data_IF_194995467445
#
_entry.id   IF_194995467445
#
_cell.length_a   1.000
_cell.length_b   1.000
_cell.length_c   1.000
_cell.angle_alpha   90.00
_cell.angle_beta   90.00
_cell.angle_gamma   90.00
#
_symmetry.space_group_name_H-M   'P 1'
#
loop_
_entity.id
_entity.type
_entity.pdbx_description
1 polymer ?
#
# COMPACT_ATOMS: atom_id res chain seq x y z
N UNK A 1 15.34 29.40 -50.80
CA UNK A 1 16.17 28.40 -49.60
C UNK A 1 15.51 27.67 -48.56
N UNK A 2 14.20 27.34 -48.30
CA UNK A 2 13.26 26.87 -47.45
C UNK A 2 14.64 26.20 -46.47
N UNK A 3 14.83 26.07 -45.60
CA UNK A 3 16.13 25.41 -44.45
C UNK A 3 14.51 24.26 -43.45
N UNK A 4 14.52 23.41 -44.28
CA UNK A 4 13.99 21.86 -43.31
C UNK A 4 14.70 22.12 -42.19
N UNK A 5 13.73 22.78 -41.22
CA UNK A 5 14.46 22.27 -39.21
C UNK A 5 13.47 20.98 -39.43
N UNK A 6 14.32 20.30 -39.36
CA UNK A 6 13.84 18.44 -39.37
C UNK A 6 13.67 18.88 -37.24
N UNK A 7 12.51 18.51 -37.02
CA UNK A 7 12.41 18.66 -35.49
C UNK A 7 12.92 16.95 -35.13
N UNK A 8 13.73 17.07 -34.47
CA UNK A 8 14.17 15.95 -34.20
C UNK A 8 13.40 15.74 -32.50
N UNK A 9 12.60 15.11 -32.46
CA UNK A 9 11.69 14.72 -31.26
C UNK A 9 13.30 14.46 -30.25
N UNK A 10 12.49 15.54 -28.88
CA UNK A 10 13.65 15.68 -27.94
C UNK A 10 13.78 14.20 -27.25
N UNK A 11 15.07 13.52 -26.97
CA UNK A 11 14.65 12.13 -26.44
C UNK A 11 14.18 11.90 -25.20
N UNK A 12 13.52 11.04 -24.64
CA UNK A 12 12.44 10.80 -23.48
C UNK A 12 13.47 11.41 -22.61
N UNK A 13 13.31 11.84 -21.61
CA UNK A 13 13.48 11.98 -20.56
C UNK A 13 13.69 11.06 -19.78
N UNK A 14 15.44 11.03 -18.79
CA UNK A 14 15.31 9.70 -18.27
C UNK A 14 14.20 9.79 -16.79
N UNK A 15 13.64 10.64 -16.39
CA UNK A 15 12.85 10.29 -15.43
C UNK A 15 11.68 9.63 -15.80
N UNK A 16 11.39 9.43 -17.23
CA UNK A 16 9.73 9.40 -17.37
C UNK A 16 10.76 7.12 -17.13
N UNK A 17 11.39 6.85 -17.54
CA UNK A 17 12.34 5.50 -17.61
C UNK A 17 12.17 5.42 -15.93
N UNK A 18 13.23 6.16 -14.82
CA UNK A 18 12.76 6.04 -13.60
C UNK A 18 11.28 5.96 -13.21
N UNK A 19 10.49 6.76 -13.45
CA UNK A 19 9.17 6.52 -13.20
C UNK A 19 8.40 5.08 -13.56
N UNK A 20 8.47 4.64 -14.66
CA UNK A 20 7.91 3.45 -15.22
C UNK A 20 9.02 2.65 -14.30
N UNK A 21 9.90 2.25 -13.86
CA UNK A 21 10.55 1.33 -13.47
C UNK A 21 10.60 0.97 -12.04
N UNK A 22 10.00 2.63 -11.23
CA UNK A 22 9.41 2.72 -10.04
C UNK A 22 8.01 2.30 -10.16
N UNK A 23 6.88 2.13 -10.65
CA UNK A 23 5.80 1.65 -11.04
C UNK A 23 5.26 0.14 -11.44
N UNK A 24 6.39 -0.47 -12.14
CA UNK A 24 7.11 -2.04 -12.06
C UNK A 24 7.33 -2.66 -10.48
N UNK A 25 8.46 -2.13 -9.86
CA UNK A 25 8.69 -2.14 -8.55
C UNK A 25 7.04 -2.34 -7.64
N UNK A 26 6.03 -0.94 -7.54
CA UNK A 26 5.01 -1.09 -6.74
C UNK A 26 4.17 -2.04 -7.16
N UNK A 27 4.20 -2.40 -8.53
CA UNK A 27 3.00 -3.47 -9.12
C UNK A 27 3.19 -4.65 -8.83
N UNK A 28 4.50 -5.00 -8.98
CA UNK A 28 5.14 -6.64 -8.60
C UNK A 28 4.90 -6.55 -6.90
N UNK A 29 5.13 -5.53 -6.08
CA UNK A 29 5.36 -5.48 -4.70
C UNK A 29 4.05 -5.54 -4.22
N UNK A 30 3.00 -5.16 -4.71
CA UNK A 30 1.47 -5.24 -4.22
C UNK A 30 0.98 -6.66 -5.04
N UNK A 31 1.00 -6.96 -5.85
CA UNK A 31 0.26 -8.15 -6.52
C UNK A 31 1.08 -9.01 -5.30
N UNK A 32 2.22 -9.24 -4.88
CA UNK A 32 2.69 -10.24 -3.74
C UNK A 32 1.97 -9.66 -2.50
N UNK A 33 2.14 -8.56 -2.04
CA UNK A 33 1.30 -8.10 -0.99
C UNK A 33 -0.03 -8.50 -0.89
N UNK A 34 -0.82 -7.99 -1.66
CA UNK A 34 -2.27 -7.99 -1.69
C UNK A 34 -2.86 -9.36 -1.95
N UNK A 35 -2.00 -10.04 -2.99
CA UNK A 35 -2.65 -10.99 -3.91
C UNK A 35 -2.48 -12.31 -2.62
N UNK A 36 -1.57 -12.21 -1.86
CA UNK A 36 -1.78 -12.75 -0.58
C UNK A 36 -3.46 -13.82 -0.44
N UNK A 37 -4.07 -12.63 -0.75
CA UNK A 37 -5.55 -12.89 -0.33
C UNK A 37 -6.66 -13.49 -1.18
N UNK A 38 -5.94 -13.48 -2.32
CA UNK A 38 -6.29 -13.91 -3.37
C UNK A 38 -5.78 -15.40 -3.65
N UNK A 39 -4.71 -15.66 -2.88
CA UNK A 39 -3.88 -17.64 -3.04
C UNK A 39 -4.29 -17.92 -1.66
N UNK A 40 -5.09 -17.41 -0.84
CA UNK A 40 -5.12 -17.84 0.40
C UNK A 40 -5.92 -18.72 0.41
N UNK A 41 -7.53 -18.95 -0.22
CA UNK A 41 -8.01 -20.17 -0.58
C UNK A 41 -7.49 -21.48 -0.40
N UNK A 42 -6.87 -21.29 -1.71
CA UNK A 42 -6.08 -22.59 -2.01
C UNK A 42 -5.04 -23.35 -1.79
N UNK A 43 -4.13 -22.29 -0.55
CA UNK A 43 -2.99 -22.67 0.48
C UNK A 43 -3.80 -23.71 1.97
N UNK A 44 -5.41 -22.69 2.20
CA UNK A 44 -5.91 -23.29 3.37
C UNK A 44 -6.32 -24.61 2.90
N UNK A 45 -6.97 -24.63 1.55
CA UNK A 45 -7.59 -26.17 1.26
C UNK A 45 -6.49 -26.84 0.88
N UNK A 46 -4.74 -26.64 0.20
CA UNK A 46 -3.85 -27.65 0.37
C UNK A 46 -3.04 -28.34 0.91
N UNK A 47 -3.06 -27.09 2.26
CA UNK A 47 -2.04 -27.25 3.24
C UNK A 47 -2.57 -27.77 4.64
N UNK A 48 -4.60 -27.26 4.64
CA UNK A 48 -5.19 -27.39 5.69
C UNK A 48 -4.80 -26.90 7.00
N UNK A 49 -4.21 -25.58 6.71
CA UNK A 49 -4.57 -24.27 7.57
C UNK A 49 -5.50 -23.75 8.05
N UNK A 50 -5.87 -23.49 9.31
CA UNK A 50 -6.83 -22.64 9.68
C UNK A 50 -6.75 -21.31 9.52
N UNK A 51 -7.77 -20.47 9.48
CA UNK A 51 -8.01 -18.62 9.14
C UNK A 51 -6.55 -17.99 9.94
N UNK A 52 -6.65 -18.68 11.04
CA UNK A 52 -6.00 -18.53 12.09
C UNK A 52 -4.31 -17.95 11.82
N UNK A 53 -3.75 -19.43 11.09
CA UNK A 53 -2.77 -19.78 10.68
C UNK A 53 -2.63 -18.78 9.42
N UNK A 54 -3.29 -18.48 8.40
CA UNK A 54 -2.86 -17.98 7.63
C UNK A 54 -3.26 -16.71 7.18
N UNK A 55 -4.07 -15.97 8.75
CA UNK A 55 -3.49 -14.59 9.49
C UNK A 55 -2.05 -14.45 10.13
N UNK A 56 -1.27 -15.43 10.80
CA UNK A 56 -0.07 -15.44 11.19
C UNK A 56 0.57 -15.21 9.98
N UNK A 57 0.72 -16.23 8.86
CA UNK A 57 1.47 -15.85 8.13
C UNK A 57 1.47 -14.47 7.10
N UNK A 58 0.09 -13.83 7.15
CA UNK A 58 0.22 -12.39 6.57
C UNK A 58 0.97 -11.84 7.55
N UNK A 59 0.37 -11.67 8.76
CA UNK A 59 1.45 -10.87 10.55
C UNK A 59 2.98 -11.09 10.19
N UNK A 60 3.40 -12.23 9.64
CA UNK A 60 4.92 -12.59 10.27
C UNK A 60 5.90 -11.73 8.74
N UNK A 61 4.65 -11.47 7.39
CA UNK A 61 5.43 -10.25 6.47
C UNK A 61 5.34 -8.99 7.42
N UNK A 62 4.06 -8.62 7.95
CA UNK A 62 3.97 -7.39 8.03
C UNK A 62 5.03 -6.86 9.94
N UNK A 63 5.07 -7.56 10.01
CA UNK A 63 6.25 -7.42 11.29
C UNK A 63 7.35 -7.07 10.77
N UNK A 64 7.99 -7.94 9.84
CA UNK A 64 9.34 -7.88 9.33
C UNK A 64 9.02 -6.56 8.63
N UNK A 65 8.28 -6.19 8.08
CA UNK A 65 8.01 -5.04 7.13
C UNK A 65 8.09 -4.07 8.00
N UNK A 66 7.48 -3.36 9.01
CA UNK A 66 7.15 -2.13 9.86
C UNK A 66 8.75 -2.03 10.64
N UNK A 67 9.27 -3.23 10.91
CA UNK A 67 10.47 -3.27 11.96
C UNK A 67 11.74 -2.73 11.60
N UNK A 68 11.77 -2.75 10.05
CA UNK A 68 12.79 -2.96 9.11
C UNK A 68 12.54 -1.58 7.94
N UNK A 69 11.65 -1.45 7.90
CA UNK A 69 11.22 0.39 7.05
C UNK A 69 11.97 1.38 7.78
N UNK A 70 11.97 1.61 8.93
CA UNK A 70 12.87 2.69 9.46
C UNK A 70 14.72 2.37 8.76
N UNK A 71 14.95 1.28 8.86
CA UNK A 71 16.53 0.85 8.76
C UNK A 71 16.88 1.00 6.94
N UNK A 72 15.80 0.66 6.32
CA UNK A 72 15.87 0.95 4.90
C UNK A 72 15.93 2.34 4.36
N UNK A 73 14.79 3.00 5.17
CA UNK A 73 14.75 4.30 4.70
C UNK A 73 16.29 5.48 5.17
N UNK A 74 16.60 5.19 6.24
CA UNK A 74 17.77 5.33 7.03
C UNK A 74 18.92 4.84 6.11
N UNK A 75 19.30 3.15 5.09
CA UNK A 75 20.31 2.80 4.24
C UNK A 75 20.12 3.69 3.08
N UNK A 76 18.91 3.87 2.40
CA UNK A 76 19.00 4.30 1.25
C UNK A 76 19.50 6.57 1.17
N UNK A 77 19.18 6.99 2.27
CA UNK A 77 20.23 7.86 2.87
C UNK A 77 21.40 7.93 2.77
N UNK A 78 22.13 6.64 2.96
CA UNK A 78 23.48 6.51 3.11
C UNK A 78 24.36 6.40 2.13
N UNK A 79 23.30 4.95 1.43
CA UNK A 79 24.05 4.15 0.41
C UNK A 79 23.74 4.16 -0.80
N UNK A 80 22.69 4.96 -0.87
CA UNK A 80 21.52 5.39 -2.17
C UNK A 80 20.48 4.60 -2.77
N UNK A 81 19.42 4.85 -3.11
CA UNK A 81 18.51 4.03 -3.32
C UNK A 81 18.33 3.07 -4.17
N UNK A 82 19.73 3.03 -5.54
CA UNK A 82 19.53 2.31 -6.11
C UNK A 82 20.03 0.83 -5.93
N UNK A 83 21.12 0.69 -4.48
CA UNK A 83 21.71 -0.20 -3.79
C UNK A 83 20.50 -0.92 -3.14
N UNK A 84 19.62 -0.30 -2.04
CA UNK A 84 18.67 -0.63 -1.31
C UNK A 84 17.91 -1.33 -2.03
N UNK A 85 17.17 -0.84 -3.30
CA UNK A 85 15.69 -1.23 -4.21
C UNK A 85 16.75 -2.35 -4.62
N UNK A 86 18.01 -2.13 -4.53
CA UNK A 86 18.20 -3.70 -5.79
C UNK A 86 18.35 -5.11 -4.97
N UNK A 87 18.86 -4.94 -3.92
CA UNK A 87 18.93 -5.72 -2.00
C UNK A 87 17.64 -5.96 -1.97
N UNK A 88 16.96 -5.19 -1.57
CA UNK A 88 15.64 -5.80 -1.57
C UNK A 88 14.64 -6.32 -1.94
N UNK A 89 14.82 -6.06 -3.38
CA UNK A 89 14.36 -6.87 -4.58
C UNK A 89 14.71 -8.09 -4.14
N UNK A 90 16.48 -8.58 -4.19
CA UNK A 90 16.31 -9.72 -4.71
C UNK A 90 16.29 -10.80 -3.31
N UNK A 91 15.95 -9.72 -1.92
CA UNK A 91 15.55 -10.32 -0.73
C UNK A 91 13.70 -10.81 -1.09
N UNK A 92 13.31 -9.79 -1.40
CA UNK A 92 11.99 -10.16 -1.68
C UNK A 92 11.38 -11.65 -2.89
N UNK A 93 12.30 -11.24 -3.86
CA UNK A 93 12.60 -12.43 -5.01
C UNK A 93 12.34 -14.20 -4.24
N UNK A 94 13.87 -14.08 -3.61
CA UNK A 94 14.04 -15.19 -2.66
C UNK A 94 12.93 -16.08 -1.57
N UNK A 95 12.30 -14.62 -0.93
CA UNK A 95 10.95 -15.13 0.08
C UNK A 95 10.46 -15.49 -0.92
N UNK A 96 10.03 -14.71 -1.63
CA UNK A 96 8.71 -15.42 -2.56
C UNK A 96 8.62 -16.73 -3.36
N UNK A 97 9.77 -16.89 -3.94
CA UNK A 97 10.14 -18.19 -4.82
C UNK A 97 10.02 -19.29 -3.60
N UNK A 98 10.72 -18.77 -2.14
CA UNK A 98 10.34 -19.92 -1.33
C UNK A 98 9.19 -20.11 -0.78
N UNK A 99 8.05 -18.99 -1.30
CA UNK A 99 6.62 -19.19 -0.41
C UNK A 99 6.11 -21.08 -1.81
N UNK A 100 6.83 -20.79 -2.94
CA UNK A 100 6.17 -21.59 -3.96
C UNK A 100 6.47 -23.28 -3.57
N UNK A 101 7.58 -23.23 -2.83
CA UNK A 101 8.08 -24.66 -1.96
C UNK A 101 7.43 -25.20 -0.41
N UNK A 102 6.86 -24.11 0.49
CA UNK A 102 5.64 -24.31 1.50
C UNK A 102 5.38 -25.26 1.49
N UNK A 103 5.39 -26.51 3.17
CA UNK A 103 4.64 -26.94 3.08
C UNK A 103 4.11 -27.52 4.83
N UNK A 104 4.59 -26.29 5.35
CA UNK A 104 4.21 -26.36 6.83
C UNK A 104 3.99 -24.62 7.46
N UNK A 105 3.50 -24.09 8.42
CA UNK A 105 3.10 -22.99 8.81
C UNK A 105 4.39 -22.23 9.16
N UNK A 106 5.38 -22.97 9.58
CA UNK A 106 6.58 -22.32 10.18
C UNK A 106 7.71 -22.12 8.82
N UNK A 107 7.50 -22.62 7.75
CA UNK A 107 8.43 -22.39 6.55
C UNK A 107 7.22 -21.18 6.22
N UNK A 108 5.82 -21.42 5.45
CA UNK A 108 5.25 -20.08 5.51
C UNK A 108 5.66 -18.62 6.16
N UNK A 109 5.68 -18.74 7.38
CA UNK A 109 6.06 -17.57 8.22
C UNK A 109 7.56 -16.77 7.76
N UNK A 110 8.14 -18.04 8.11
CA UNK A 110 9.43 -17.38 7.55
C UNK A 110 9.55 -16.55 6.32
N UNK A 111 9.37 -17.62 5.02
CA UNK A 111 9.21 -17.29 3.67
C UNK A 111 8.74 -15.40 3.77
N UNK A 112 7.65 -16.27 3.86
CA UNK A 112 6.63 -14.61 3.93
C UNK A 112 7.06 -13.47 4.53
N UNK A 113 7.49 -13.66 5.92
CA UNK A 113 8.79 -12.53 6.67
C UNK A 113 9.77 -12.30 6.04
N UNK A 114 10.67 -13.02 5.25
CA UNK A 114 11.62 -12.68 4.20
C UNK A 114 11.46 -11.89 2.96
N UNK A 115 10.15 -12.33 2.64
CA UNK A 115 9.64 -11.52 1.30
C UNK A 115 8.96 -10.04 1.67
N UNK A 116 8.54 -9.99 3.13
CA UNK A 116 8.29 -9.08 3.98
C UNK A 116 9.76 -7.76 3.98
N UNK A 117 11.05 -8.41 4.31
CA UNK A 117 12.33 -7.47 4.47
C UNK A 117 12.40 -7.07 3.48
N UNK A 118 12.32 -7.94 2.17
CA UNK A 118 12.40 -7.65 0.87
C UNK A 118 11.21 -6.07 0.42
N UNK A 119 9.92 -6.27 0.94
CA UNK A 119 9.44 -5.40 0.66
C UNK A 119 9.46 -3.75 1.18
N UNK A 120 10.22 -3.64 2.30
CA UNK A 120 10.41 -2.56 2.91
C UNK A 120 11.15 -1.28 1.89
N UNK A 121 12.01 -1.84 0.79
CA UNK A 121 12.55 -1.21 -0.09
C UNK A 121 11.66 -1.07 -1.63
N UNK A 122 10.98 -1.53 -1.42
CA UNK A 122 9.67 -1.44 -2.60
C UNK A 122 8.67 -0.53 -1.99
N UNK A 123 8.69 0.69 -1.12
CA UNK A 123 7.87 1.98 -1.03
C UNK A 123 8.74 3.01 -0.89
N UNK A 124 9.20 3.22 -0.34
CA UNK A 124 10.10 4.13 1.05
C UNK A 124 11.67 5.07 0.14
N UNK A 125 12.01 3.93 -0.70
CA UNK A 125 13.25 3.89 -1.16
C UNK A 125 12.69 4.59 -2.56
N UNK A 126 11.39 3.87 -3.28
CA UNK A 126 10.93 3.83 -4.58
C UNK A 126 10.22 5.32 -4.90
N UNK A 127 9.39 5.81 -3.88
CA UNK A 127 8.78 7.02 -3.96
C UNK A 127 10.22 7.73 -3.18
N UNK A 128 11.22 8.06 -3.10
CA UNK A 128 12.16 8.85 -2.70
C UNK A 128 12.88 8.75 -3.83
N UNK A 129 13.01 8.05 -4.89
CA UNK A 129 14.04 8.26 -6.52
C UNK A 129 12.73 9.29 -7.27
N UNK A 130 11.57 8.86 -7.06
CA UNK A 130 10.32 9.19 -7.62
C UNK A 130 10.66 10.63 -7.53
N UNK A 131 10.62 11.22 -6.30
CA UNK A 131 10.18 12.92 -5.88
C UNK A 131 11.63 13.46 -6.23
N UNK A 132 12.92 12.93 -6.08
CA UNK A 132 14.12 13.53 -6.91
C UNK A 132 14.21 13.38 -7.85
N UNK A 133 13.22 12.84 -8.78
CA UNK A 133 13.50 13.28 -10.37
C UNK A 133 12.26 13.99 -11.28
N UNK A 134 11.27 14.45 -9.84
CA UNK A 134 10.88 15.86 -10.63
C UNK A 134 10.17 16.87 -9.74
N UNK A 135 10.19 18.13 -10.70
CA UNK A 135 10.63 19.32 -9.97
C UNK A 135 8.98 19.44 -8.97
N UNK A 136 9.23 20.06 -7.67
CA UNK A 136 8.01 20.26 -6.69
C UNK A 136 7.09 20.32 -6.80
N UNK A 137 6.31 21.00 -8.33
CA UNK A 137 5.05 21.25 -8.73
C UNK A 137 4.58 19.86 -9.68
N UNK A 138 5.29 19.03 -9.93
CA UNK A 138 5.72 17.60 -10.63
C UNK A 138 4.96 16.39 -9.82
N UNK A 139 5.43 16.32 -8.55
CA UNK A 139 6.01 15.19 -7.53
C UNK A 139 4.05 14.15 -7.35
N UNK A 140 3.54 15.29 -7.68
CA UNK A 140 1.89 15.14 -7.23
C UNK A 140 1.51 13.78 -8.24
N UNK A 141 2.15 14.47 -9.82
CA UNK A 141 1.67 13.44 -10.78
C UNK A 141 2.06 12.38 -10.58
N UNK A 142 3.58 12.53 -10.49
CA UNK A 142 4.69 11.23 -10.59
C UNK A 142 3.97 9.90 -9.29
N UNK A 143 3.84 10.73 -8.21
CA UNK A 143 2.88 10.02 -7.38
C UNK A 143 1.68 9.45 -7.83
N UNK A 144 0.95 10.00 -7.63
CA UNK A 144 -0.13 9.42 -8.57
C UNK A 144 -0.45 8.15 -9.36
N UNK A 145 0.49 8.26 -10.35
CA UNK A 145 0.93 7.56 -11.44
C UNK A 145 1.78 6.02 -10.57
N UNK A 146 2.30 6.20 -9.72
CA UNK A 146 3.08 5.29 -8.93
C UNK A 146 1.93 5.02 -7.91
N UNK A 147 1.17 5.22 -6.94
CA UNK A 147 0.01 4.77 -6.34
C UNK A 147 -1.25 4.08 -7.51
N UNK A 148 -1.31 4.60 -8.56
CA UNK A 148 -1.91 3.47 -9.49
C UNK A 148 -1.33 2.24 -9.80
N UNK A 149 -0.20 1.51 -10.00
CA UNK A 149 0.63 0.22 -9.62
C UNK A 149 -0.29 -0.35 -8.54
N UNK A 150 -0.17 0.38 -7.22
CA UNK A 150 -0.75 -0.57 -6.10
C UNK A 150 -2.25 -0.96 -6.21
N UNK A 151 -3.33 -0.51 -7.02
CA UNK A 151 -4.09 -1.00 -7.27
C UNK A 151 -4.38 -2.14 -8.69
N UNK A 152 -3.20 -2.04 -9.38
CA UNK A 152 -3.50 -2.93 -10.66
C UNK A 152 -2.74 -4.17 -10.10
N UNK A 153 -1.83 -4.16 -9.60
CA UNK A 153 -1.06 -5.19 -8.93
C UNK A 153 -2.14 -5.88 -7.70
N UNK A 154 -3.12 -5.46 -7.24
CA UNK A 154 -4.32 -6.40 -6.60
C UNK A 154 -5.02 -6.80 -7.81
N UNK A 155 -5.56 -6.18 -8.75
CA UNK A 155 -6.71 -6.28 -9.72
C UNK A 155 -5.97 -7.25 -10.70
N UNK A 156 -4.50 -7.43 -10.96
CA UNK A 156 -4.08 -8.28 -12.06
C UNK A 156 -4.32 -10.04 -11.23
N UNK A 157 -3.88 -10.28 -10.05
CA UNK A 157 -3.89 -10.98 -9.41
C UNK A 157 -4.99 -11.85 -9.43
N UNK A 158 -6.40 -10.93 -9.19
CA UNK A 158 -7.89 -11.52 -9.39
C UNK A 158 -8.04 -12.14 -10.76
N UNK A 159 -7.67 -12.01 -11.82
CA UNK A 159 -7.53 -12.11 -12.78
C UNK A 159 -6.53 -13.67 -13.21
N UNK A 160 -5.27 -13.26 -12.70
CA UNK A 160 -4.40 -14.01 -13.14
C UNK A 160 -4.51 -15.09 -12.53
N UNK A 161 -4.78 -15.34 -10.93
CA UNK A 161 -4.26 -16.71 -10.76
C UNK A 161 -4.95 -17.74 -10.60
N UNK A 162 -6.60 -17.32 -10.64
CA UNK A 162 -7.57 -18.26 -11.25
C UNK A 162 -7.21 -19.45 -12.23
N UNK A 163 -6.77 -18.76 -13.36
CA UNK A 163 -5.79 -18.86 -14.54
C UNK A 163 -4.80 -20.17 -14.24
N UNK A 164 -3.60 -19.66 -13.29
CA UNK A 164 -2.77 -19.91 -12.74
C UNK A 164 -2.92 -21.30 -12.30
N UNK A 165 -4.19 -21.57 -11.36
CA UNK A 165 -4.73 -22.55 -10.73
C UNK A 165 -5.31 -23.40 -11.60
N UNK A 166 -6.12 -22.88 -12.56
CA UNK A 166 -6.84 -24.03 -13.53
C UNK A 166 -5.74 -25.03 -14.35
N UNK A 167 -4.73 -23.93 -14.74
CA UNK A 167 -3.60 -25.23 -15.25
C UNK A 167 -2.22 -25.91 -14.73
N UNK A 168 -1.86 -25.03 -14.00
CA UNK A 168 -1.07 -25.49 -12.76
C UNK A 168 -1.56 -25.61 -11.00
N UNK A 169 -0.95 -24.66 -10.52
CA UNK A 169 -1.43 -25.02 -9.17
C UNK A 169 -1.29 -23.52 -8.32
N UNK A 170 -1.43 -23.59 -7.37
CA UNK A 170 -1.55 -21.79 -6.35
C UNK A 170 0.21 -21.76 -6.28
N UNK A 171 0.82 -22.69 -6.11
CA UNK A 171 2.23 -22.63 -6.10
C UNK A 171 3.14 -21.79 -7.19
N UNK A 172 2.57 -22.27 -8.39
CA UNK A 172 3.18 -21.33 -9.74
C UNK A 172 3.01 -19.86 -9.37
N UNK A 173 1.69 -18.88 -8.26
CA UNK A 173 1.36 -18.06 -8.64
C UNK A 173 3.07 -17.49 -7.69
N UNK A 174 2.94 -17.96 -6.85
CA UNK A 174 4.54 -17.48 -6.48
C UNK A 174 5.91 -17.79 -6.75
N UNK A 175 6.20 -18.16 -7.69
CA UNK A 175 7.04 -18.70 -8.59
C UNK A 175 7.11 -17.77 -9.84
N UNK A 176 5.94 -17.30 -10.68
CA UNK A 176 5.95 -16.00 -11.18
C UNK A 176 6.17 -14.72 -10.33
N UNK A 177 5.55 -14.33 -9.60
CA UNK A 177 5.80 -12.88 -8.80
C UNK A 177 7.13 -13.07 -8.38
N UNK A 178 7.87 -14.34 -7.98
CA UNK A 178 9.30 -14.24 -7.59
C UNK A 178 10.27 -13.78 -8.84
N UNK A 179 10.05 -14.99 -10.09
CA UNK A 179 10.26 -14.31 -11.18
C UNK A 179 10.47 -12.81 -11.67
N UNK A 180 9.25 -12.70 -11.45
CA UNK A 180 9.01 -10.97 -11.56
C UNK A 180 9.95 -10.02 -10.94
N UNK A 181 10.17 -10.52 -10.02
CA UNK A 181 10.99 -9.78 -8.85
C UNK A 181 12.15 -9.99 -8.93
N UNK A 182 12.83 -11.08 -9.35
CA UNK A 182 14.48 -11.28 -9.51
C UNK A 182 14.74 -10.92 -11.03
N UNK A 183 13.87 -10.53 -11.95
CA UNK A 183 14.30 -9.72 -13.33
C UNK A 183 14.43 -8.15 -12.79
N UNK A 184 13.28 -7.68 -12.04
CA UNK A 184 13.75 -6.18 -11.42
C UNK A 184 14.88 -6.06 -10.61
N UNK A 185 15.87 -7.30 -10.20
CA UNK A 185 17.15 -7.17 -9.41
C UNK A 185 17.98 -6.52 -10.90
N UNK A 186 17.95 -7.23 -12.19
CA UNK A 186 18.60 -6.48 -13.49
C UNK A 186 18.36 -5.06 -13.69
N UNK A 187 16.94 -4.82 -13.54
CA UNK A 187 16.48 -3.29 -14.50
C UNK A 187 16.88 -2.23 -13.27
N UNK A 188 16.60 -3.01 -12.03
CA UNK A 188 16.83 -1.79 -10.69
C UNK A 188 18.35 -1.40 -10.38
N UNK A 189 18.78 -2.57 -11.50
CA UNK A 189 20.64 -2.64 -10.95
C UNK A 189 21.35 -1.88 -12.29
N UNK A 190 20.61 -1.69 -13.52
CA UNK A 190 21.12 -1.30 -14.75
C UNK A 190 20.80 -0.30 -14.91
N UNK A 191 19.29 0.71 -15.00
CA UNK A 191 18.65 1.20 -14.98
C UNK A 191 18.46 2.30 -13.76
N UNK A 192 17.82 2.06 -12.52
CA UNK A 192 17.57 3.14 -11.43
C UNK A 192 18.91 3.88 -11.01
N UNK A 193 18.80 5.41 -11.25
CA UNK A 193 19.90 6.48 -10.57
C UNK A 193 18.89 7.34 -9.31
N UNK A 194 20.29 6.73 -8.66
CA UNK A 194 19.67 7.29 -7.39
C UNK A 194 18.96 9.00 -7.41
N UNK A 195 19.83 9.63 -8.13
CA UNK A 195 19.32 11.35 -8.01
C UNK A 195 19.78 11.33 -9.94
N UNK A 196 18.99 12.71 -10.22
CA UNK A 196 19.36 13.23 -11.51
C UNK A 196 20.47 13.76 -11.51
N UNK A 197 20.85 14.00 -10.50
CA UNK A 197 22.03 14.77 -10.97
C UNK A 197 23.68 13.67 -11.09
N UNK A 198 23.52 12.60 -10.78
CA UNK A 198 24.38 11.41 -10.66
C UNK A 198 24.02 11.02 -12.30
N UNK A 199 23.14 11.13 -13.17
CA UNK A 199 22.93 11.18 -14.54
C UNK A 199 22.93 12.15 -15.51
N UNK A 200 23.67 13.28 -14.72
CA UNK A 200 23.61 14.33 -15.87
C UNK A 200 22.56 14.97 -16.57
N UNK A 201 21.04 14.90 -15.41
CA UNK A 201 20.25 15.50 -15.89
C UNK A 201 19.63 16.50 -14.58
N UNK A 202 18.96 17.33 -14.60
CA UNK A 202 17.86 18.13 -13.86
C UNK A 202 16.94 17.81 -13.67
N UNK A 203 16.08 17.80 -12.50
CA UNK A 203 14.51 17.35 -12.14
C UNK A 203 13.65 17.57 -13.15
N UNK A 204 12.61 16.58 -14.03
CA UNK A 204 11.71 16.79 -14.71
C UNK A 204 11.06 17.95 -14.45
N UNK A 205 10.74 19.15 -15.13
CA UNK A 205 9.53 20.43 -14.78
C UNK A 205 10.37 21.38 -14.08
N UNK A 206 11.77 21.37 -13.86
CA UNK A 206 12.77 22.26 -13.65
C UNK A 206 12.65 22.93 -14.39
N UNK A 207 11.91 24.37 -14.07
CA UNK A 207 12.28 25.58 -14.75
C UNK A 207 13.05 26.57 -13.98
N UNK A 208 14.32 27.27 -14.41
CA UNK A 208 15.70 28.14 -14.28
C UNK A 208 14.73 28.66 -13.35
N UNK A 209 15.09 28.88 -11.96
CA UNK A 209 14.72 29.58 -11.22
C UNK A 209 16.04 30.10 -10.14
N UNK A 210 16.42 31.04 -10.08
CA UNK A 210 17.47 31.83 -9.46
C UNK A 210 17.25 31.11 -8.17
N UNK A 211 18.28 30.52 -7.57
CA UNK A 211 18.60 30.30 -6.12
C UNK A 211 17.91 31.35 -4.97
N UNK A 212 16.31 31.49 -4.76
CA UNK A 212 15.93 31.69 -3.63
C UNK A 212 16.91 31.09 -2.44
N UNK A 213 17.87 32.21 -1.76
CA UNK A 213 18.29 31.55 -0.15
C UNK A 213 17.47 31.25 0.40
N UNK A 214 17.64 29.83 1.50
CA UNK A 214 17.21 29.43 2.04
C UNK A 214 17.96 30.15 3.36
N UNK A 215 16.59 30.87 4.05
CA UNK A 215 16.36 32.02 4.81
C UNK A 215 16.81 31.29 6.51
N UNK A 216 17.77 31.08 6.88
CA UNK A 216 18.13 30.50 8.39
C UNK A 216 17.29 30.84 9.50
N UNK A 217 16.16 30.04 9.28
CA UNK A 217 15.16 30.14 10.62
C UNK A 217 15.21 29.15 11.91
N UNK A 218 15.46 30.09 13.00
CA UNK A 218 15.74 29.15 13.76
C UNK A 218 15.18 28.16 14.23
N UNK A 219 16.67 26.97 14.80
CA UNK A 219 16.47 25.74 15.25
C UNK A 219 15.73 25.65 16.26
N UNK A 220 14.73 25.28 16.75
CA UNK A 220 13.86 24.83 17.41
C UNK A 220 14.34 23.75 17.76
N UNK A 221 15.53 23.03 18.71
CA UNK A 221 15.44 21.69 19.27
C UNK A 221 14.35 21.18 18.73
N UNK A 222 14.58 19.63 17.52
CA UNK A 222 13.88 18.87 17.04
C UNK A 222 13.21 17.92 18.18
N UNK A 223 13.78 18.06 19.25
CA UNK A 223 13.22 16.94 20.09
C UNK A 223 11.98 17.85 21.05
N UNK A 224 11.98 19.02 21.28
CA UNK A 224 10.86 19.59 21.77
C UNK A 224 10.12 19.83 20.78
N UNK A 225 10.20 20.30 19.67
CA UNK A 225 9.20 20.11 18.78
C UNK A 225 8.42 18.40 18.47
N UNK A 226 8.90 17.18 18.43
CA UNK A 226 8.56 16.17 19.02
C UNK A 226 7.71 15.82 19.93
N UNK A 227 8.19 16.39 21.15
CA UNK A 227 7.25 16.31 22.06
C UNK A 227 5.66 16.94 22.62
N UNK A 228 5.92 18.23 21.65
CA UNK A 228 4.79 19.16 21.23
C UNK A 228 4.19 18.41 20.80
N UNK A 229 4.39 17.77 19.49
CA UNK A 229 3.37 17.10 18.68
C UNK A 229 2.67 16.24 19.69
N UNK A 230 3.70 15.39 20.31
CA UNK A 230 2.94 13.82 21.28
C UNK A 230 1.92 14.58 22.62
N UNK A 231 1.81 16.20 22.78
CA UNK A 231 1.26 16.65 23.63
C UNK A 231 -0.53 16.89 22.95
N UNK A 232 -0.23 16.90 21.60
CA UNK A 232 -1.41 17.00 20.75
C UNK A 232 -2.74 16.24 21.02
N UNK A 233 -3.96 16.05 21.19
CA UNK A 233 -4.98 15.36 21.28
C UNK A 233 -4.85 14.85 19.33
N UNK A 234 -4.84 15.52 18.46
CA UNK A 234 -5.38 15.66 16.95
C UNK A 234 -3.97 14.68 16.53
N UNK A 235 -2.79 14.72 17.39
CA UNK A 235 -1.80 13.67 16.95
C UNK A 235 -2.32 12.26 17.22
N UNK A 236 -2.97 11.88 18.30
CA UNK A 236 -3.71 10.74 18.69
C UNK A 236 -4.87 10.46 18.04
N UNK A 237 -5.48 11.37 18.03
CA UNK A 237 -7.10 11.00 16.79
C UNK A 237 -6.60 10.46 15.56
N UNK A 238 -5.97 11.27 15.04
CA UNK A 238 -4.87 10.74 13.78
C UNK A 238 -4.83 9.63 13.39
N UNK A 239 -3.61 9.49 14.72
CA UNK A 239 -3.38 8.62 14.40
C UNK A 239 -4.43 6.91 14.91
N UNK A 240 -5.23 6.99 15.66
CA UNK A 240 -6.13 5.80 16.16
C UNK A 240 -7.04 5.73 15.21
N UNK A 241 -7.29 6.79 14.75
CA UNK A 241 -8.50 6.43 13.35
C UNK A 241 -7.29 5.91 12.41
N UNK A 242 -6.27 6.10 12.06
CA UNK A 242 -5.45 5.77 10.79
C UNK A 242 -5.41 3.75 11.23
N UNK A 243 -5.24 3.61 12.83
CA UNK A 243 -4.83 2.05 12.98
C UNK A 243 -5.94 1.36 12.65
N UNK A 244 -7.50 2.54 13.37
CA UNK A 244 -9.11 1.38 13.20
C UNK A 244 -9.36 1.18 11.55
N UNK A 245 -9.37 2.18 10.72
CA UNK A 245 -9.57 2.06 9.32
C UNK A 245 -8.64 0.87 8.92
N UNK A 246 -7.51 1.44 9.15
CA UNK A 246 -6.29 -0.05 8.80
C UNK A 246 -7.11 -1.35 9.26
N UNK A 247 -7.15 -1.55 11.07
CA UNK A 247 -8.23 -2.55 10.89
C UNK A 247 -9.24 -3.45 10.08
N UNK A 248 -9.92 -2.24 9.49
CA UNK A 248 -11.11 -2.52 9.22
C UNK A 248 -10.93 -3.15 7.51
N UNK A 249 -9.81 -2.20 6.81
CA UNK A 249 -9.57 -2.25 5.12
C UNK A 249 -8.57 -4.06 5.22
N UNK A 250 -7.92 -4.04 6.14
CA UNK A 250 -7.17 -5.76 5.98
C UNK A 250 -7.98 -6.54 6.70
N UNK A 251 -8.23 -6.48 7.68
CA UNK A 251 -9.49 -7.20 8.03
C UNK A 251 -10.31 -8.05 6.74
N UNK A 252 -10.81 -7.11 6.26
CA UNK A 252 -11.76 -7.39 4.91
C UNK A 252 -11.11 -7.96 4.08
N UNK A 253 -10.13 -6.91 3.02
CA UNK A 253 -9.41 -7.43 2.06
C UNK A 253 -8.34 -9.02 1.86
N UNK A 254 -8.08 -8.92 3.18
CA UNK A 254 -7.21 -10.34 3.10
C UNK A 254 -8.15 -11.40 3.38
N UNK A 255 -9.08 -11.25 3.39
CA UNK A 255 -10.25 -12.45 3.83
C UNK A 255 -11.25 -12.49 2.90
N UNK A 256 -11.52 -11.61 1.79
CA UNK A 256 -12.43 -11.31 0.51
C UNK A 256 -12.96 -12.40 0.00
N UNK A 257 -11.95 -12.68 -0.47
CA UNK A 257 -11.92 -14.53 -1.68
C UNK A 257 -12.27 -15.21 -0.99
N UNK A 258 -11.64 -15.89 0.37
CA UNK A 258 -12.05 -16.73 1.27
C UNK A 258 -13.65 -16.90 1.87
N UNK A 259 -14.05 -15.88 2.39
CA UNK A 259 -14.83 -15.27 2.39
C UNK A 259 -16.32 -15.28 1.51
N UNK A 260 -15.87 -15.03 0.03
CA UNK A 260 -16.60 -15.17 -0.95
C UNK A 260 -16.87 -16.35 -1.60
N UNK A 261 -15.81 -17.42 -1.56
CA UNK A 261 -15.60 -18.77 -1.64
C UNK A 261 -16.32 -19.63 -0.44
N UNK A 262 -16.22 -19.32 0.56
CA UNK A 262 -16.57 -20.22 1.80
C UNK A 262 -17.52 -19.55 2.42
N UNK A 263 -18.18 -19.19 2.20
CA UNK A 263 -19.37 -17.91 2.90
C UNK A 263 -20.54 -17.72 2.08
N UNK A 264 -20.08 -16.97 0.19
CA UNK A 264 -21.43 -16.61 -0.42
C UNK A 264 -21.07 -18.35 -1.40
N UNK A 265 -20.12 -18.87 -1.36
CA UNK A 265 -20.76 -19.93 -2.05
C UNK A 265 -20.16 -19.62 -3.55
N UNK A 266 -19.16 -18.61 -4.30
CA UNK A 266 -18.77 -18.18 -5.29
C UNK A 266 -17.82 -19.45 -5.72
N UNK A 267 -17.58 -19.49 -7.00
CA UNK A 267 -16.63 -20.30 -7.48
C UNK A 267 -15.42 -19.15 -7.16
N UNK A 268 -14.01 -20.16 -7.09
CA UNK A 268 -12.79 -19.38 -7.06
C UNK A 268 -12.98 -18.26 -7.88
N UNK A 269 -13.05 -18.69 -9.10
CA UNK A 269 -12.38 -17.57 -10.75
C UNK A 269 -13.57 -16.40 -10.02
N UNK A 270 -14.70 -16.74 -10.56
CA UNK A 270 -15.90 -15.30 -9.72
C UNK A 270 -14.91 -14.66 -8.30
N UNK A 271 -15.19 -15.54 -7.21
CA UNK A 271 -14.66 -14.71 -6.03
C UNK A 271 -13.28 -14.24 -6.30
N UNK A 272 -12.55 -14.53 -6.54
CA UNK A 272 -10.79 -13.70 -7.30
C UNK A 272 -11.43 -12.46 -8.06
N UNK A 273 -12.61 -12.67 -8.93
CA UNK A 273 -12.77 -11.21 -9.33
C UNK A 273 -12.79 -10.20 -8.87
N UNK A 274 -13.24 -10.10 -7.08
CA UNK A 274 -13.63 -9.29 -6.05
C UNK A 274 -12.50 -8.41 -6.09
N UNK A 275 -10.82 -9.27 -6.17
CA UNK A 275 -9.84 -8.30 -6.11
C UNK A 275 -9.30 -7.38 -7.21
N UNK A 276 -9.82 -7.68 -8.55
CA UNK A 276 -9.93 -7.02 -9.70
C UNK A 276 -10.68 -5.59 -9.35
N UNK A 277 -12.03 -6.16 -9.26
CA UNK A 277 -12.91 -4.77 -9.03
C UNK A 277 -12.62 -4.00 -8.08
N UNK A 278 -12.07 -4.41 -6.52
CA UNK A 278 -11.44 -3.54 -5.60
C UNK A 278 -10.09 -2.40 -6.05
N UNK A 279 -8.92 -3.46 -7.10
CA UNK A 279 -7.99 -2.60 -7.17
C UNK A 279 -8.85 -2.06 -8.49
N UNK A 280 -9.10 -1.99 -9.33
CA UNK A 280 -9.51 -0.85 -10.57
C UNK A 280 -10.18 0.43 -9.51
N UNK A 281 -11.66 -0.07 -8.40
CA UNK A 281 -11.86 0.89 -7.88
C UNK A 281 -11.06 1.86 -7.36
N UNK A 282 -10.23 1.04 -6.51
CA UNK A 282 -8.94 1.75 -5.81
C UNK A 282 -8.02 2.36 -6.90
N UNK A 283 -8.00 2.59 -7.98
CA UNK A 283 -7.41 3.31 -8.73
C UNK A 283 -8.38 4.21 -9.17
N UNK A 284 -9.41 4.22 -9.33
CA UNK A 284 -9.99 5.63 -9.46
C UNK A 284 -10.46 5.96 -8.51
N UNK A 285 -10.11 5.51 -7.49
CA UNK A 285 -10.35 6.32 -5.13
C UNK A 285 -9.00 7.68 -5.58
N UNK A 286 -7.86 7.04 -5.83
CA UNK A 286 -6.68 7.60 -6.18
C UNK A 286 -6.96 8.78 -7.36
N UNK A 287 -7.41 8.37 -7.94
CA UNK A 287 -7.22 9.24 -9.51
C UNK A 287 -8.35 10.49 -8.95
N UNK A 288 -9.65 10.39 -8.41
CA UNK A 288 -10.17 11.50 -8.06
C UNK A 288 -10.58 12.12 -6.75
N UNK A 289 -10.77 11.19 -5.80
CA UNK A 289 -10.98 11.52 -4.28
C UNK A 289 -9.46 11.75 -3.81
N UNK A 290 -8.40 11.64 -3.97
CA UNK A 290 -6.86 12.26 -3.81
C UNK A 290 -6.97 13.50 -4.05
N UNK A 291 -7.16 13.80 -5.93
CA UNK A 291 -7.10 15.35 -5.81
C UNK A 291 -8.68 16.10 -5.48
N UNK A 292 -10.13 15.56 -4.98
CA UNK A 292 -10.75 16.53 -4.57
C UNK A 292 -10.61 16.97 -3.05
N UNK A 293 -9.64 15.75 -2.89
CA UNK A 293 -9.40 16.08 -1.03
C UNK A 293 -8.24 17.51 -0.78
N UNK A 294 -7.47 17.97 -2.30
CA UNK A 294 -7.20 19.75 -1.89
C UNK A 294 -8.17 20.70 -1.76
N UNK A 295 -9.31 20.62 -2.69
CA UNK A 295 -10.09 21.00 -2.70
C UNK A 295 -11.20 21.12 -1.21
N UNK A 296 -11.93 19.92 -0.82
CA UNK A 296 -12.64 19.77 0.46
C UNK A 296 -11.74 19.98 2.14
N UNK A 297 -10.62 19.82 1.27
CA UNK A 297 -9.67 19.67 3.15
C UNK A 297 -9.56 18.74 3.24
N UNK A 298 -8.64 17.93 3.80
CA UNK A 298 -8.00 16.37 3.96
C UNK A 298 -9.17 15.93 5.26
N UNK A 299 -9.46 16.69 6.23
CA UNK A 299 -10.03 16.40 7.28
C UNK A 299 -11.77 15.70 6.78
N UNK A 300 -12.34 16.39 6.20
CA UNK A 300 -13.63 16.41 4.91
C UNK A 300 -13.56 15.04 4.47
N UNK A 301 -12.64 14.94 3.81
CA UNK A 301 -12.40 13.97 2.84
C UNK A 301 -12.69 12.41 3.37
N UNK A 302 -11.20 12.78 4.30
CA UNK A 302 -11.58 11.09 5.48
C UNK A 302 -12.35 11.08 6.17
N UNK A 303 -13.33 11.72 6.68
CA UNK A 303 -14.75 11.71 7.40
C UNK A 303 -15.51 11.10 6.24
N UNK A 304 -15.54 11.50 5.27
CA UNK A 304 -16.60 10.94 4.33
C UNK A 304 -16.16 10.07 3.25
N UNK A 305 -15.07 9.24 3.07
CA UNK A 305 -14.37 8.06 2.84
C UNK A 305 -14.77 7.86 3.92
N UNK A 306 -14.37 7.49 5.36
CA UNK A 306 -14.70 6.55 6.58
C UNK A 306 -15.87 5.77 6.80
N UNK A 307 -17.14 7.41 6.51
CA UNK A 307 -18.84 6.92 6.27
C UNK A 307 -18.99 6.12 5.46
N UNK A 308 -18.59 6.24 4.09
CA UNK A 308 -18.73 5.05 3.16
C UNK A 308 -18.35 3.99 3.32
N UNK A 309 -16.72 3.71 3.61
CA UNK A 309 -15.87 2.43 4.25
C UNK A 309 -17.38 1.72 5.34
N UNK A 310 -17.19 2.68 6.17
CA UNK A 310 -18.56 1.89 7.55
C UNK A 310 -19.44 1.62 6.55
N UNK A 311 -20.41 2.08 5.76
CA UNK A 311 -21.76 1.74 5.93
C UNK A 311 -21.53 0.76 4.60
N UNK A 312 -20.81 0.92 3.90
CA UNK A 312 -20.65 -0.53 2.80
C UNK A 312 -19.96 -1.71 3.45
N UNK A 313 -19.04 -1.58 4.20
CA UNK A 313 -18.66 -2.78 5.40
C UNK A 313 -19.90 -3.42 6.07
N UNK A 314 -20.31 -2.74 6.43
CA UNK A 314 -21.79 -2.76 7.37
C UNK A 314 -22.72 -3.08 6.46
N UNK A 315 -23.25 -2.96 5.31
CA UNK A 315 -23.86 -3.34 4.43
C UNK A 315 -23.59 -5.04 3.84
N UNK A 316 -22.34 -5.05 3.87
CA UNK A 316 -21.54 -6.57 3.32
C UNK A 316 -22.59 -7.65 4.74
N UNK A 317 -22.79 -7.42 6.00
CA UNK A 317 -23.41 -8.25 7.12
C UNK A 317 -24.43 -8.56 6.23
N UNK A 318 -25.35 -8.18 5.20
CA UNK A 318 -26.44 -8.42 4.62
C UNK A 318 -26.38 -8.88 3.31
N UNK A 319 -25.47 -8.93 2.72
CA UNK A 319 -25.49 -9.56 1.37
C UNK A 319 -26.02 -10.57 0.86
N UNK A 320 -26.12 -11.78 1.72
CA UNK A 320 -26.70 -13.27 1.93
C UNK A 320 -25.95 -14.16 0.49
N UNK A 321 -26.50 -14.29 -0.35
CA UNK A 321 -25.82 -15.10 -1.33
C UNK A 321 -25.50 -14.40 -2.54
N UNK A 322 -25.90 -12.95 -2.51
CA UNK A 322 -26.21 -12.27 -3.65
C UNK A 322 -24.31 -11.73 -4.52
N UNK A 323 -24.11 -12.30 -5.78
CA UNK A 323 -22.98 -12.39 -6.21
C UNK A 323 -22.72 -10.45 -7.04
N UNK A 324 -23.72 -10.13 -6.92
CA UNK A 324 -24.08 -8.90 -7.55
C UNK A 324 -23.70 -7.38 -6.21
N UNK A 325 -24.49 -7.43 -5.23
CA UNK A 325 -24.00 -6.85 -4.29
C UNK A 325 -22.91 -6.64 -3.26
N UNK A 326 -22.51 -7.61 -3.39
CA UNK A 326 -20.99 -8.08 -3.04
C UNK A 326 -19.96 -7.19 -3.75
N UNK A 327 -19.93 -7.42 -4.97
CA UNK A 327 -19.15 -6.61 -6.68
C UNK A 327 -18.99 -5.16 -6.16
N UNK A 328 -20.71 -4.41 -5.50
CA UNK A 328 -21.13 -3.26 -6.02
C UNK A 328 -20.30 -2.40 -4.61
N UNK A 329 -20.79 -3.25 -3.52
CA UNK A 329 -20.46 -2.96 -2.58
C UNK A 329 -18.35 -3.08 -2.08
N UNK A 330 -18.15 -4.05 -2.75
CA UNK A 330 -16.30 -3.77 -2.86
C UNK A 330 -16.12 -2.63 -3.69
N UNK A 331 -16.83 -2.42 -4.61
CA UNK A 331 -16.67 -1.47 -5.82
C UNK A 331 -16.47 -0.33 -5.10
N UNK A 332 -17.51 0.43 -4.28
CA UNK A 332 -17.80 1.76 -3.36
C UNK A 332 -16.71 1.49 -2.44
N UNK A 333 -16.65 0.61 -2.06
CA UNK A 333 -15.89 0.46 -0.48
C UNK A 333 -14.27 0.93 -0.95
N UNK A 334 -13.73 0.24 -2.01
CA UNK A 334 -13.05 0.27 -2.60
C UNK A 334 -11.84 1.57 -3.58
N UNK A 335 -13.30 2.13 -3.93
CA UNK A 335 -12.89 3.86 -4.43
C UNK A 335 -12.87 4.77 -3.01
N UNK A 336 -13.40 4.63 -2.46
CA UNK A 336 -12.60 5.44 -1.07
C UNK A 336 -11.24 4.85 -0.05
N UNK A 337 -11.07 3.33 -0.28
CA UNK A 337 -10.16 2.81 0.01
C UNK A 337 -8.92 3.72 -0.54
N UNK A 338 -8.72 3.75 -2.19
CA UNK A 338 -7.89 4.27 -2.56
C UNK A 338 -6.76 5.69 -2.56
N UNK A 339 -7.52 6.60 -1.99
CA UNK A 339 -7.36 7.85 -1.33
C UNK A 339 -6.75 7.69 0.23
N UNK A 340 -7.27 6.80 1.19
CA UNK A 340 -7.02 6.64 2.30
C UNK A 340 -5.61 6.42 2.65
N UNK A 341 -5.01 6.06 2.24
CA UNK A 341 -3.26 5.74 3.35
C UNK A 341 -2.47 7.64 2.48
N UNK A 342 -2.59 7.83 1.06
CA UNK A 342 -2.26 9.21 0.73
C UNK A 342 -2.99 10.66 1.50
N UNK A 343 -4.45 10.12 1.63
CA UNK A 343 -4.81 11.75 2.41
C UNK A 343 -4.83 11.56 4.29
N UNK A 344 -4.35 10.12 5.07
CA UNK A 344 -4.09 10.43 6.14
C UNK A 344 -2.43 10.91 5.87
N UNK A 345 -1.34 10.55 5.40
CA UNK A 345 -0.14 11.03 5.07
C UNK A 345 -0.06 12.44 4.70
N UNK A 346 -0.81 13.37 4.00
CA UNK A 346 -1.18 14.50 3.82
C UNK A 346 -1.46 15.64 5.00
N UNK A 347 -2.12 15.06 5.85
CA UNK A 347 -2.73 14.86 7.25
C UNK A 347 -1.31 15.20 8.36
N UNK A 348 0.02 15.26 7.97
CA UNK A 348 1.06 15.29 8.93
C UNK A 348 1.39 16.86 8.21
N UNK A 349 1.19 16.87 7.10
CA UNK A 349 1.50 18.38 6.57
C UNK A 349 0.59 19.21 6.93
N UNK A 350 -0.26 19.37 6.97
CA UNK A 350 -1.19 20.43 7.57
C UNK A 350 -1.57 20.20 8.46
N UNK A 351 -1.41 19.32 9.74
CA UNK A 351 -1.66 19.72 10.93
C UNK A 351 -0.18 20.11 12.02
N UNK A 352 0.27 19.33 11.28
CA UNK A 352 2.05 19.63 12.28
C UNK A 352 3.12 20.36 11.59
N UNK A 353 4.14 20.80 11.89
CA UNK A 353 5.61 21.57 11.08
C UNK A 353 5.76 20.71 10.20
N UNK A 354 6.09 21.24 9.17
CA UNK A 354 6.81 20.77 7.44
C UNK A 354 7.97 20.27 8.00
N UNK A 355 8.71 20.35 8.96
CA UNK A 355 10.44 19.72 9.08
C UNK A 355 9.80 18.38 10.50
N UNK A 356 8.90 18.41 10.35
CA UNK A 356 8.54 17.13 11.36
C UNK A 356 7.24 16.18 10.07
N UNK A 357 7.22 16.22 9.57
CA UNK A 357 6.09 15.42 8.71
C UNK A 357 6.05 14.17 8.43
N UNK A 358 7.52 14.20 7.99
CA UNK A 358 8.07 12.01 7.67
C UNK A 358 8.25 11.91 9.14
N UNK A 359 8.86 12.46 9.96
CA UNK A 359 8.58 11.92 11.36
C UNK A 359 7.34 11.32 12.44
N UNK A 360 6.55 12.13 12.08
CA UNK A 360 4.95 12.18 12.01
C UNK A 360 3.81 11.23 11.75
N UNK A 361 4.68 11.03 10.37
CA UNK A 361 4.38 9.55 9.15
C UNK A 361 5.01 8.40 9.99
N UNK A 362 6.04 8.61 9.84
CA UNK A 362 7.23 7.43 10.20
C UNK A 362 6.20 6.94 11.60
N UNK A 363 5.77 7.66 12.77
CA UNK A 363 5.37 6.89 14.30
C UNK A 363 3.69 6.97 13.63
N UNK A 364 3.28 6.87 13.25
CA UNK A 364 1.97 6.50 12.67
C UNK A 364 1.71 5.18 12.03
N UNK A 365 2.94 4.72 11.04
CA UNK A 365 3.21 3.71 10.92
C UNK A 365 3.01 2.51 11.54
N UNK A 366 3.28 2.37 12.71
CA UNK A 366 3.25 1.44 13.32
C UNK A 366 1.63 1.30 13.51
N UNK A 367 1.04 2.71 14.26
CA UNK A 367 -0.68 2.15 14.12
C UNK A 367 -1.29 1.74 12.98
N UNK A 368 -1.04 1.94 11.96
CA UNK A 368 -1.44 1.40 10.80
C UNK A 368 -1.03 -0.10 10.86
N UNK A 369 0.32 -0.56 11.11
CA UNK A 369 0.30 -2.16 11.00
C UNK A 369 -0.42 -2.73 12.31
N UNK A 370 -0.41 -2.13 13.07
CA UNK A 370 -0.68 -3.14 14.51
C UNK A 370 -2.25 -3.34 14.12
N UNK A 371 -3.13 -1.96 13.17
CA UNK A 371 -4.67 -2.22 13.09
C UNK A 371 -4.50 -3.63 12.05
N UNK A 372 -4.05 -3.65 11.39
CA UNK A 372 -3.79 -4.94 10.14
C UNK A 372 -3.21 -6.25 10.60
N UNK A 373 -2.69 -5.99 11.65
CA UNK A 373 -1.81 -7.33 12.10
C UNK A 373 -3.11 -7.81 12.96
N UNK A 374 -3.92 -7.12 13.85
CA UNK A 374 -4.98 -7.28 14.99
C UNK A 374 -6.14 -7.44 14.27
N UNK A 375 -6.61 -7.26 12.69
CA UNK A 375 -7.52 -7.21 11.88
C UNK A 375 -7.44 -9.14 11.65
N UNK A 376 -5.87 -8.99 11.61
CA UNK A 376 -5.99 -10.88 10.32
C UNK A 376 -5.86 -12.06 11.52
N UNK A 377 -5.65 -11.79 12.90
CA UNK A 377 -6.02 -12.83 14.23
C UNK A 377 -7.13 -12.79 14.32
N UNK A 378 -7.78 -11.32 14.66
CA UNK A 378 -9.33 -11.73 15.16
C UNK A 378 -10.26 -11.94 14.58
N UNK A 379 -10.04 -11.69 13.22
CA UNK A 379 -10.79 -12.41 11.57
C UNK A 379 -10.86 -13.80 11.27
N UNK A 380 -9.62 -14.20 11.56
CA UNK A 380 -8.94 -15.55 11.35
C UNK A 380 -9.95 -16.95 12.85
N UNK A 381 -9.19 -16.35 13.97
CA UNK A 381 -10.40 -16.84 14.91
C UNK A 381 -11.31 -16.84 15.14
N UNK A 382 -11.96 -15.54 15.13
CA UNK A 382 -13.21 -15.62 15.06
C UNK A 382 -13.89 -16.63 13.82
N UNK A 383 -13.44 -16.63 12.29
CA UNK A 383 -13.71 -17.64 11.41
C UNK A 383 -13.54 -19.17 11.74
N UNK A 384 -12.84 -19.52 12.55
CA UNK A 384 -12.29 -20.74 13.01
C UNK A 384 -13.20 -21.27 14.13
N UNK A 385 -13.45 -20.42 14.90
CA UNK A 385 -14.71 -20.19 15.97
C UNK A 385 -15.80 -21.07 15.56
N UNK A 386 -16.13 -19.68 14.72
CA UNK A 386 -17.38 -19.59 14.50
C UNK A 386 -18.28 -20.36 13.20
N UNK A 387 -17.37 -20.46 11.98
CA UNK A 387 -17.58 -21.06 11.11
C UNK A 387 -18.05 -19.85 9.72
N UNK A 388 -18.40 -18.69 10.35
CA UNK A 388 -18.43 -17.87 9.30
C UNK A 388 -17.84 -16.28 9.51
N UNK A 389 -17.76 -15.38 8.64
CA UNK A 389 -16.92 -13.96 8.93
C UNK A 389 -17.66 -13.29 9.95
N UNK A 390 -18.95 -13.03 9.88
CA UNK A 390 -20.32 -12.16 10.20
C UNK A 390 -19.47 -11.13 11.40
N UNK A 391 -19.24 -12.15 12.46
CA UNK A 391 -18.46 -11.28 13.84
C UNK A 391 -17.49 -10.66 14.04
N UNK A 392 -15.88 -10.87 12.73
CA UNK A 392 -15.11 -10.17 12.10
C UNK A 392 -15.14 -8.75 11.58
N UNK A 393 -16.41 -9.12 10.52
CA UNK A 393 -16.93 -8.31 9.28
C UNK A 393 -17.73 -6.82 10.55
N UNK A 394 -18.43 -7.34 11.31
CA UNK A 394 -19.17 -6.67 12.44
C UNK A 394 -17.86 -5.93 13.01
N UNK A 395 -16.65 -6.49 13.53
CA UNK A 395 -15.62 -5.85 14.19
C UNK A 395 -15.10 -4.58 13.11
N UNK A 396 -15.09 -5.43 12.02
CA UNK A 396 -14.67 -4.26 10.82
C UNK A 396 -15.74 -2.84 10.78
N UNK A 397 -16.80 -3.08 10.71
CA UNK A 397 -17.76 -1.84 10.61
C UNK A 397 -17.39 -1.17 11.95
N UNK A 398 -17.26 -1.91 13.13
CA UNK A 398 -17.55 -0.96 13.76
C UNK A 398 -15.81 -0.17 14.36
N UNK A 399 -14.89 -0.63 13.67
CA UNK A 399 -13.69 -0.38 13.91
C UNK A 399 -13.54 0.82 12.29
N UNK A 400 -14.02 1.10 11.54
CA UNK A 400 -14.27 1.72 10.67
C UNK A 400 -15.19 2.92 11.40
N UNK A 401 -16.27 3.11 11.83
CA UNK A 401 -17.30 3.47 12.75
C UNK A 401 -16.28 4.80 13.82
N UNK A 402 -15.27 4.09 14.15
CA UNK A 402 -14.48 4.47 15.26
C UNK A 402 -13.52 5.68 14.12
N UNK A 403 -12.89 5.01 13.15
CA UNK A 403 -12.38 6.15 12.58
C UNK A 403 -12.75 7.49 11.80
N UNK A 404 -13.76 7.03 11.51
CA UNK A 404 -14.71 8.30 11.34
C UNK A 404 -15.33 9.43 12.94
N UNK A 405 -15.75 8.51 14.15
CA UNK A 405 -16.41 9.44 14.77
C UNK A 405 -14.55 9.96 15.37
N UNK A 406 -13.00 9.74 15.31
CA UNK A 406 -11.80 10.06 15.73
C UNK A 406 -11.79 11.03 14.82
N UNK A 407 -12.03 10.91 13.27
CA UNK A 407 -11.70 11.97 12.61
C UNK A 407 -12.39 13.08 12.64
N UNK A 408 -13.96 13.02 13.12
CA UNK A 408 -14.46 14.38 13.48
C UNK A 408 -14.28 14.72 14.46
N UNK A 409 -13.55 14.47 15.84
CA UNK A 409 -13.26 15.08 16.75
C UNK A 409 -11.67 15.49 16.22
N UNK A 410 -11.32 15.65 15.77
CA UNK A 410 -9.73 16.52 15.08
C UNK A 410 -10.23 17.78 14.98
N UNK A 411 -9.26 18.71 15.55
CA UNK A 411 -9.11 19.89 15.92
C UNK A 411 -7.85 20.23 15.37
N UNK A 412 -7.77 21.46 14.43
CA UNK A 412 -6.62 22.39 14.38
C UNK A 412 -5.91 22.66 15.80
N UNK A 413 -5.22 22.56 16.53
CA UNK A 413 -4.41 23.35 17.07
C UNK A 413 -2.97 23.97 17.23
N UNK A 414 -3.33 25.06 17.99
CA UNK A 414 -1.87 26.12 17.69
C UNK A 414 -0.54 25.28 18.92
N UNK A 415 0.04 24.85 18.06
CA UNK A 415 1.35 24.41 18.53
C UNK A 415 2.54 25.90 18.88
#
# INVERSE_FOLDING_TARGET
MMKNSTETKAPLHWAWVILAICFINLFINYSIRLGYGVVLPEMIRDLGFSRTEAGSIYNAYLFSYIALTPLTGYLTDRIGARIVITICALILAVGVLLMGTVTNLGMACLFYAVAGVGSTGMWTPVITVAQRWYAVDRRGMALGILSTGYGLGFATMGVAFPFIVHYLSWRYAWYFLGTGALVMIFINGLFIKSTPESAGYAPWGQQEQTHDSINDRQVRSHGALIKAVFKTKTFWFIGFSYFSISYCLYGFTTFMVDYAESQIGLPLETASLLATVHGICQIIGVLTILPLSDYLGRKKTLILSNIFITVTMGSILFVGQSSTMIFVLVGIMAVFHGATWPTYGACAGDYFPKELMGTVIGIWTPFYGLGAILAHWTGGILRDSNGVYDQAFLINTIMAGIAFLLMCAVKKERM
#
